data_IF_580613733858
#
_entry.id   IF_580613733858
#
_cell.length_a   1.000
_cell.length_b   1.000
_cell.length_c   1.000
_cell.angle_alpha   90.00
_cell.angle_beta   90.00
_cell.angle_gamma   90.00
#
_symmetry.space_group_name_H-M   'P 1'
#
loop_
_entity.id
_entity.type
_entity.pdbx_description
1 polymer ?
#
# COMPACT_ATOMS: atom_id res chain seq x y z
N UNK A 1 13.53 11.01 -4.05
CA UNK A 1 13.22 10.06 -2.95
C UNK A 1 12.70 10.83 -1.94
N UNK A 2 11.84 10.02 -1.29
CA UNK A 2 10.73 10.52 -0.35
C UNK A 2 11.37 11.71 0.62
N UNK A 3 10.88 12.70 1.02
CA UNK A 3 11.62 13.50 2.42
C UNK A 3 10.36 12.60 3.39
N UNK A 4 10.86 12.94 4.13
CA UNK A 4 10.42 12.12 5.60
C UNK A 4 8.40 12.55 5.81
N UNK A 5 8.11 11.82 5.97
CA UNK A 5 6.61 11.38 5.92
C UNK A 5 6.47 11.69 7.33
N UNK A 6 5.55 12.75 7.73
CA UNK A 6 4.78 13.35 9.11
C UNK A 6 3.59 12.37 8.71
N UNK A 7 3.37 12.08 10.43
CA UNK A 7 1.82 10.84 10.87
C UNK A 7 1.58 12.24 11.80
N UNK A 8 0.10 12.57 12.08
CA UNK A 8 -0.95 13.08 12.54
C UNK A 8 -2.02 12.15 13.20
N UNK A 9 -2.18 12.42 14.66
CA UNK A 9 -3.46 11.51 15.63
C UNK A 9 -4.45 12.79 15.31
N UNK A 10 -5.29 12.07 15.10
CA UNK A 10 -6.71 12.54 14.70
C UNK A 10 -7.12 12.95 16.12
N UNK A 11 -8.26 13.73 16.74
CA UNK A 11 -8.93 13.61 18.41
C UNK A 11 -9.60 12.32 18.16
N UNK A 12 -9.96 11.78 17.26
CA UNK A 12 -10.78 10.33 17.95
C UNK A 12 -9.97 9.04 17.63
N UNK A 13 -8.30 9.56 17.83
CA UNK A 13 -7.37 8.44 18.12
C UNK A 13 -6.64 7.98 16.70
N UNK A 14 -7.36 8.25 15.55
CA UNK A 14 -6.78 7.73 14.18
C UNK A 14 -5.29 8.43 13.98
N UNK A 15 -4.54 7.60 13.03
CA UNK A 15 -3.27 8.69 12.87
C UNK A 15 -3.59 8.28 11.16
N UNK A 16 -3.06 9.44 10.38
CA UNK A 16 -2.93 8.97 9.00
C UNK A 16 -1.59 10.04 8.53
N UNK A 17 -0.89 10.17 7.76
CA UNK A 17 -0.16 10.39 6.87
C UNK A 17 -0.52 11.80 6.81
N UNK A 18 0.07 12.77 7.06
CA UNK A 18 0.22 14.48 7.00
C UNK A 18 0.49 14.91 5.51
N UNK A 19 0.22 16.05 4.80
CA UNK A 19 0.87 16.00 3.58
C UNK A 19 2.33 17.40 4.05
N UNK A 20 1.71 17.91 5.38
CA UNK A 20 2.36 18.94 5.66
C UNK A 20 4.11 18.92 5.18
N UNK A 21 5.08 17.83 4.90
CA UNK A 21 6.31 17.40 4.53
C UNK A 21 6.53 16.68 3.09
N UNK A 22 5.17 16.49 2.51
CA UNK A 22 5.35 15.53 1.35
C UNK A 22 3.59 16.05 0.07
N UNK A 23 3.65 17.16 0.42
CA UNK A 23 2.32 17.59 -0.58
C UNK A 23 2.57 16.71 -1.69
N UNK A 24 3.58 16.72 -2.55
CA UNK A 24 3.71 15.90 -3.94
C UNK A 24 3.83 14.50 -3.89
N UNK A 25 4.26 14.27 -2.63
CA UNK A 25 4.14 12.30 -2.85
C UNK A 25 3.41 12.09 -2.18
N UNK A 26 2.38 12.45 -1.56
CA UNK A 26 1.56 11.90 -0.71
C UNK A 26 0.25 10.47 -0.97
N UNK A 27 0.00 11.08 -2.23
CA UNK A 27 -0.39 9.71 -3.34
C UNK A 27 0.56 8.59 -2.96
N UNK A 28 1.82 8.32 -3.55
CA UNK A 28 2.68 7.16 -3.62
C UNK A 28 2.87 7.00 -1.88
N UNK A 29 3.07 7.94 -0.97
CA UNK A 29 3.16 7.42 0.52
C UNK A 29 2.10 6.27 0.74
N UNK A 30 0.75 6.78 0.67
CA UNK A 30 -0.51 6.26 0.95
C UNK A 30 -0.76 5.09 -0.01
N UNK A 31 -0.81 4.92 -1.21
CA UNK A 31 -0.51 3.78 -2.06
C UNK A 31 0.37 2.84 -2.00
N UNK A 32 1.66 2.81 -1.11
CA UNK A 32 2.01 2.30 -0.28
C UNK A 32 1.67 1.12 0.80
N UNK A 33 0.95 2.22 1.47
CA UNK A 33 0.42 1.90 2.85
C UNK A 33 -0.43 0.86 2.68
N UNK A 34 -1.91 1.23 1.68
CA UNK A 34 -2.29 0.11 1.30
C UNK A 34 -1.95 -0.84 0.77
N UNK A 35 -1.17 -0.97 -0.40
CA UNK A 35 -0.14 -2.03 -1.26
C UNK A 35 0.40 -3.11 0.19
N UNK A 36 0.72 -2.86 1.48
CA UNK A 36 1.34 -3.71 2.32
C UNK A 36 0.64 -3.72 3.22
N UNK A 37 -0.52 -3.13 3.31
CA UNK A 37 -1.88 -3.30 4.37
C UNK A 37 -3.22 -4.64 3.72
N UNK A 38 -2.96 -4.84 2.41
CA UNK A 38 -3.51 -5.58 1.50
C UNK A 38 -2.20 -6.86 1.61
N UNK A 39 -1.33 -6.56 0.92
CA UNK A 39 -0.12 -7.96 1.33
C UNK A 39 -0.42 -8.86 2.43
N UNK A 40 -0.11 -8.26 3.72
CA UNK A 40 -0.60 -8.65 5.30
C UNK A 40 -1.63 -9.09 5.35
N UNK A 41 -2.66 -8.63 4.99
CA UNK A 41 -4.00 -8.74 5.59
C UNK A 41 -4.81 -9.95 4.82
N UNK A 42 -4.52 -9.92 3.22
CA UNK A 42 -5.35 -10.43 2.42
C UNK A 42 -3.99 -11.72 1.77
N UNK A 43 -3.20 -12.66 2.74
CA UNK A 43 -2.74 -14.19 2.22
C UNK A 43 -3.47 -15.21 2.07
N UNK A 44 -4.59 -14.68 0.99
CA UNK A 44 -5.04 -16.10 0.41
C UNK A 44 -4.10 -16.37 -0.35
N UNK A 45 -4.37 -18.19 0.19
CA UNK A 45 -3.75 -19.39 -0.93
C UNK A 45 -4.53 -19.50 -2.19
N UNK A 46 -4.56 -17.94 -2.75
CA UNK A 46 -5.03 -18.38 -4.23
C UNK A 46 -4.32 -18.84 -5.60
N UNK A 47 -3.97 -20.17 -5.16
CA UNK A 47 -2.51 -20.63 -6.10
C UNK A 47 -2.92 -19.50 -7.40
N UNK A 48 -1.72 -19.55 -8.07
CA UNK A 48 -1.67 -18.69 -9.32
C UNK A 48 -2.48 -19.27 -10.36
N UNK A 49 -3.44 -18.84 -10.93
CA UNK A 49 -4.15 -18.89 -12.11
C UNK A 49 -3.07 -19.41 -13.57
N UNK A 50 -1.76 -19.27 -13.14
CA UNK A 50 -1.21 -19.76 -14.68
C UNK A 50 -0.85 -21.55 -13.74
N UNK A 51 -0.92 -21.75 -12.45
CA UNK A 51 -0.58 -23.32 -11.83
C UNK A 51 -2.09 -24.57 -12.65
N UNK A 52 -3.09 -23.86 -12.90
CA UNK A 52 -3.84 -24.60 -13.40
C UNK A 52 -3.68 -24.31 -15.17
N UNK A 53 -3.73 -23.17 -15.89
CA UNK A 53 -3.75 -22.68 -17.10
C UNK A 53 -2.41 -22.79 -18.13
N UNK A 54 -1.35 -23.04 -17.23
CA UNK A 54 0.05 -23.02 -17.67
C UNK A 54 0.36 -21.40 -18.26
N UNK A 55 1.31 -21.52 -19.08
CA UNK A 55 1.89 -20.53 -19.57
C UNK A 55 2.04 -20.13 -21.21
N UNK A 56 1.23 -19.62 -21.68
CA UNK A 56 0.58 -19.29 -23.41
C UNK A 56 1.98 -18.49 -23.78
N UNK A 57 2.79 -19.76 -24.64
CA UNK A 57 3.62 -19.05 -25.40
C UNK A 57 3.64 -19.50 -26.79
N UNK A 58 3.67 -18.81 -27.67
CA UNK A 58 3.77 -18.59 -29.49
C UNK A 58 5.03 -18.95 -29.93
#
# INVERSE_FOLDING_TARGET
MGQNVVMRQAPAGNIKPDKEKSVEKIDGIVGLILGLDRCIRRQGDEASVYDERGILSF
#
